data_IF_896461053112
#
_entry.id   IF_896461053112
#
_cell.length_a   1.000
_cell.length_b   1.000
_cell.length_c   1.000
_cell.angle_alpha   90.00
_cell.angle_beta   90.00
_cell.angle_gamma   90.00
#
_symmetry.space_group_name_H-M   'P 1'
#
loop_
_entity.id
_entity.type
_entity.pdbx_description
1 polymer ?
#
# COMPACT_ATOMS: atom_id res chain seq x y z
N UNK A 1 5.93 3.29 12.66
CA UNK A 1 7.04 4.33 12.79
C UNK A 1 6.96 5.38 11.35
N UNK A 2 7.05 7.16 11.61
CA UNK A 2 6.33 8.00 10.34
C UNK A 2 7.97 7.63 9.77
N UNK A 3 8.06 7.76 8.91
CA UNK A 3 9.24 7.88 8.01
C UNK A 3 9.27 8.74 7.02
N UNK A 4 7.89 9.06 6.23
CA UNK A 4 8.33 9.41 4.85
C UNK A 4 7.15 10.99 5.16
N UNK A 5 6.47 10.83 6.18
CA UNK A 5 5.95 12.33 6.66
C UNK A 5 6.03 12.84 7.58
N UNK A 6 7.31 13.50 7.95
CA UNK A 6 7.21 14.34 9.26
C UNK A 6 6.78 15.58 9.43
N UNK A 7 7.01 16.52 10.06
CA UNK A 7 7.03 18.12 10.37
C UNK A 7 8.58 18.23 11.15
N UNK A 8 9.46 19.29 10.24
CA UNK A 8 10.21 19.41 10.46
C UNK A 8 10.27 20.24 11.67
N UNK A 9 11.03 20.20 13.20
CA UNK A 9 10.72 21.03 14.38
C UNK A 9 9.92 20.36 15.03
N UNK A 10 9.32 19.53 14.88
CA UNK A 10 8.70 18.61 15.92
C UNK A 10 9.37 18.08 16.24
N UNK A 11 10.10 18.19 17.83
CA UNK A 11 11.34 17.39 18.28
C UNK A 11 11.57 15.85 18.12
N UNK A 12 10.55 15.31 18.21
CA UNK A 12 10.26 13.63 19.07
C UNK A 12 10.19 13.06 17.47
N UNK A 13 9.49 13.53 16.41
CA UNK A 13 9.17 13.13 14.73
C UNK A 13 10.96 13.46 14.41
N UNK A 14 11.08 14.41 14.57
CA UNK A 14 12.60 14.79 13.57
C UNK A 14 13.85 13.48 13.94
N UNK A 15 13.86 13.40 15.76
CA UNK A 15 14.51 12.45 16.75
C UNK A 15 14.89 11.33 15.77
N UNK A 16 13.06 10.64 16.00
CA UNK A 16 12.68 9.28 15.72
C UNK A 16 13.04 9.00 14.12
N UNK A 17 13.01 10.07 13.21
CA UNK A 17 13.28 9.96 12.22
C UNK A 17 14.97 9.85 11.83
N UNK A 18 15.56 10.52 12.26
CA UNK A 18 17.12 10.86 12.04
C UNK A 18 17.73 9.36 12.78
N UNK A 19 17.20 8.88 13.65
CA UNK A 19 17.38 7.12 14.47
C UNK A 19 17.37 6.33 13.07
N UNK A 20 16.07 6.27 12.58
CA UNK A 20 15.92 5.35 11.51
C UNK A 20 17.12 5.36 10.26
N UNK A 21 16.99 6.90 9.69
CA UNK A 21 17.94 7.48 8.99
C UNK A 21 19.15 6.61 9.20
N UNK A 22 19.71 6.91 10.59
CA UNK A 22 21.26 6.79 11.18
C UNK A 22 21.29 4.91 11.32
N UNK A 23 20.02 4.35 11.29
CA UNK A 23 20.36 2.94 11.32
C UNK A 23 20.09 1.97 9.87
N UNK A 24 19.60 2.84 9.06
CA UNK A 24 19.67 2.65 7.20
C UNK A 24 21.14 2.92 7.11
N UNK A 25 22.04 3.98 6.92
CA UNK A 25 23.17 4.51 6.86
C UNK A 25 24.01 3.60 7.38
N UNK A 26 24.05 3.14 8.52
CA UNK A 26 24.74 2.07 9.26
C UNK A 26 24.58 0.76 8.43
N UNK A 27 23.78 0.32 8.39
CA UNK A 27 23.26 -1.00 7.38
C UNK A 27 23.53 -0.74 5.77
N UNK A 28 23.78 0.59 5.60
CA UNK A 28 24.64 -0.14 4.01
C UNK A 28 26.11 0.21 4.39
N UNK A 29 26.62 0.78 5.24
CA UNK A 29 27.95 0.89 5.38
C UNK A 29 28.67 -0.89 5.52
N UNK A 30 27.74 -1.39 6.40
CA UNK A 30 28.25 -2.60 7.03
C UNK A 30 28.07 -3.64 5.51
N UNK A 31 26.85 -3.16 4.73
CA UNK A 31 27.16 -4.22 3.68
C UNK A 31 27.51 -4.09 2.64
N UNK A 32 28.24 -2.58 2.28
CA UNK A 32 29.53 -2.83 1.59
C UNK A 32 30.65 -3.06 2.19
N UNK A 33 31.22 -3.43 3.40
CA UNK A 33 32.79 -3.53 4.29
C UNK A 33 32.39 -5.16 3.99
N UNK A 34 30.99 -5.80 3.12
CA UNK A 34 30.65 -7.29 4.10
C UNK A 34 30.63 -7.88 2.35
N UNK A 35 30.18 -7.06 1.34
CA UNK A 35 29.70 -6.91 0.13
C UNK A 35 30.56 -8.16 -0.95
N UNK A 36 31.88 -8.33 -0.44
CA UNK A 36 32.76 -9.29 -1.35
C UNK A 36 32.07 -10.72 -0.71
N UNK A 37 32.38 -10.93 1.16
CA UNK A 37 32.13 -12.24 1.58
C UNK A 37 30.73 -12.90 1.42
N UNK A 38 29.43 -11.93 1.10
CA UNK A 38 28.84 -12.23 0.61
C UNK A 38 28.52 -13.33 -1.07
N UNK A 39 29.28 -12.74 -1.89
CA UNK A 39 29.01 -13.24 -3.34
C UNK A 39 30.27 -14.59 -2.82
N UNK A 40 30.95 -14.69 -2.16
CA UNK A 40 31.65 -15.59 -1.79
C UNK A 40 30.84 -16.49 -1.08
N UNK A 41 30.35 -16.62 -0.41
CA UNK A 41 29.22 -17.52 0.66
C UNK A 41 28.41 -17.87 -0.54
N UNK A 42 27.82 -17.13 -1.57
CA UNK A 42 26.64 -17.99 -2.74
C UNK A 42 27.32 -19.04 -3.05
N UNK A 43 28.78 -18.39 -3.36
CA UNK A 43 29.59 -19.04 -4.58
C UNK A 43 30.13 -20.50 -4.19
N UNK A 44 29.86 -20.70 -2.81
CA UNK A 44 30.33 -22.00 -2.08
C UNK A 44 31.40 -21.49 -1.58
N UNK A 45 32.35 -20.72 -1.79
CA UNK A 45 33.60 -20.32 -1.33
C UNK A 45 33.75 -20.05 0.34
N UNK A 46 32.80 -19.59 0.52
CA UNK A 46 33.23 -19.19 1.94
C UNK A 46 31.81 -19.71 2.86
N UNK A 47 31.88 -19.90 4.63
CA UNK A 47 30.99 -20.74 4.94
C UNK A 47 30.78 -19.27 6.18
N UNK A 48 29.55 -18.77 6.09
CA UNK A 48 29.47 -17.11 6.59
C UNK A 48 28.09 -17.55 7.30
N UNK A 49 27.94 -17.25 8.30
CA UNK A 49 26.46 -17.23 8.71
C UNK A 49 25.93 -15.74 8.54
N UNK A 50 25.20 -15.87 7.22
CA UNK A 50 24.44 -14.61 6.98
C UNK A 50 23.40 -14.28 7.36
N UNK A 51 22.85 -15.76 8.07
CA UNK A 51 21.33 -15.19 8.98
C UNK A 51 21.34 -14.20 10.13
N UNK A 52 22.58 -14.98 10.38
CA UNK A 52 23.16 -13.95 12.07
C UNK A 52 23.27 -12.83 11.69
N UNK A 53 24.49 -12.34 10.64
CA UNK A 53 24.49 -10.88 10.17
C UNK A 53 23.49 -9.94 9.95
N UNK A 54 22.60 -11.04 9.26
CA UNK A 54 21.49 -9.95 8.60
C UNK A 54 20.74 -9.31 10.00
N UNK A 55 20.39 -10.54 11.00
CA UNK A 55 19.62 -10.35 11.96
C UNK A 55 20.44 -9.23 12.64
N UNK A 56 22.11 -8.86 13.12
CA UNK A 56 22.45 -7.75 13.65
C UNK A 56 22.43 -7.07 13.23
N UNK A 57 22.44 -6.30 11.92
CA UNK A 57 22.29 -5.40 11.15
C UNK A 57 21.02 -5.16 10.61
N UNK A 58 20.16 -5.68 9.29
CA UNK A 58 19.18 -5.33 8.70
C UNK A 58 18.04 -5.21 9.70
N UNK A 59 17.70 -6.47 10.51
CA UNK A 59 16.85 -6.59 11.53
C UNK A 59 16.95 -5.52 12.69
N UNK A 60 17.94 -4.95 12.59
CA UNK A 60 17.88 -4.38 14.18
C UNK A 60 17.45 -2.70 13.50
N UNK A 61 16.85 -2.27 12.49
CA UNK A 61 16.18 -1.49 11.97
C UNK A 61 14.80 -1.64 12.38
N UNK A 62 14.11 -2.77 11.77
CA UNK A 62 12.86 -3.34 12.13
C UNK A 62 12.92 -4.64 12.03
N UNK A 63 12.32 -5.47 13.34
CA UNK A 63 12.57 -6.99 13.12
C UNK A 63 11.45 -7.94 11.97
N UNK A 64 10.71 -7.08 12.23
CA UNK A 64 9.35 -7.34 10.64
C UNK A 64 10.42 -7.51 9.43
N UNK A 65 11.52 -6.79 9.17
CA UNK A 65 12.12 -6.81 7.53
C UNK A 65 12.65 -8.25 7.62
N UNK A 66 11.88 -8.56 6.23
CA UNK A 66 12.81 -10.03 5.86
C UNK A 66 13.53 -9.83 4.04
N UNK A 67 14.35 -10.51 3.77
CA UNK A 67 15.08 -10.22 2.79
C UNK A 67 15.35 -11.68 2.21
N UNK A 68 15.57 -11.24 0.86
CA UNK A 68 16.43 -12.99 -0.12
C UNK A 68 17.24 -12.25 -0.82
N UNK A 69 18.37 -13.07 -1.14
CA UNK A 69 19.40 -12.92 -2.10
C UNK A 69 18.97 -13.58 -3.25
N UNK A 70 19.77 -12.94 -4.28
CA UNK A 70 19.69 -14.13 -5.45
C UNK A 70 20.53 -13.69 -6.75
N UNK A 71 20.80 -14.09 -7.90
CA UNK A 71 20.71 -13.46 -9.19
C UNK A 71 20.34 -12.22 -9.98
N UNK A 72 21.17 -11.49 -10.25
CA UNK A 72 20.53 -10.28 -10.54
C UNK A 72 19.32 -10.71 -11.89
N UNK A 73 18.05 -9.91 -11.71
CA UNK A 73 17.49 -9.85 -12.86
C UNK A 73 17.77 -9.69 -13.95
N UNK A 74 18.29 -8.42 -14.04
CA UNK A 74 18.72 -7.91 -15.19
C UNK A 74 20.16 -7.82 -15.95
N UNK A 75 20.44 -8.93 -15.86
CA UNK A 75 21.67 -9.41 -16.79
C UNK A 75 22.66 -10.40 -15.62
N UNK A 76 23.97 -9.76 -15.76
CA UNK A 76 24.80 -10.67 -14.53
C UNK A 76 24.99 -9.50 -13.26
N UNK A 77 25.02 -10.32 -11.94
CA UNK A 77 25.23 -10.14 -10.85
C UNK A 77 24.30 -10.25 -9.74
N UNK A 78 23.88 -9.83 -8.74
CA UNK A 78 22.98 -10.23 -7.49
C UNK A 78 22.29 -9.21 -7.26
N UNK A 79 21.29 -10.16 -6.77
CA UNK A 79 19.97 -8.71 -6.26
C UNK A 79 20.52 -9.49 -4.88
N UNK A 80 19.56 -7.99 -4.19
CA UNK A 80 19.16 -7.97 -2.53
C UNK A 80 17.57 -7.93 -2.46
N UNK A 81 17.05 -8.01 -2.24
CA UNK A 81 14.96 -7.84 -1.99
C UNK A 81 15.04 -7.52 -0.64
N UNK A 82 14.80 -6.66 0.00
CA UNK A 82 14.68 -6.34 1.39
C UNK A 82 12.92 -6.04 1.48
N UNK A 83 12.17 -7.17 1.74
CA UNK A 83 10.73 -7.46 1.68
C UNK A 83 10.14 -7.13 2.87
N UNK A 84 8.76 -6.87 3.29
CA UNK A 84 7.80 -6.53 4.26
C UNK A 84 7.13 -8.03 4.45
N UNK A 85 7.30 -8.81 3.64
CA UNK A 85 6.60 -10.25 3.69
C UNK A 85 4.84 -10.37 4.63
N UNK A 86 4.46 -9.58 3.24
CA UNK A 86 2.75 -9.33 3.36
C UNK A 86 2.30 -8.00 4.77
N UNK A 87 3.95 -7.67 5.67
CA UNK A 87 2.98 -6.67 6.60
C UNK A 87 3.47 -5.33 6.16
N UNK A 88 2.19 -4.57 5.39
CA UNK A 88 2.34 -3.88 4.19
C UNK A 88 2.70 -2.14 4.99
N UNK A 89 2.44 -2.23 6.94
CA UNK A 89 3.11 -1.09 7.19
C UNK A 89 4.48 -0.78 7.08
N UNK A 90 5.27 -2.14 6.78
CA UNK A 90 6.51 -2.02 6.50
C UNK A 90 7.15 -1.53 5.10
N UNK A 91 6.80 -1.49 4.07
CA UNK A 91 6.47 -1.12 2.92
C UNK A 91 6.93 -0.30 2.61
N UNK A 92 6.60 1.14 3.81
CA UNK A 92 7.48 2.23 2.98
C UNK A 92 9.16 2.55 3.93
N UNK A 93 9.18 1.74 4.64
CA UNK A 93 10.39 1.51 5.47
C UNK A 93 11.65 0.78 4.35
N UNK A 94 10.98 -0.56 4.17
CA UNK A 94 11.63 -1.42 2.81
C UNK A 94 11.88 -0.26 1.82
N UNK A 95 10.91 0.03 0.92
CA UNK A 95 11.20 1.40 0.29
C UNK A 95 12.38 2.15 0.36
N UNK A 96 12.36 3.35 1.65
CA UNK A 96 13.35 3.78 2.39
C UNK A 96 14.81 2.93 2.31
N UNK A 97 14.92 1.99 2.87
CA UNK A 97 16.40 1.50 2.82
C UNK A 97 16.77 1.29 1.32
N UNK A 98 16.47 1.16 0.61
CA UNK A 98 16.33 0.45 -0.78
C UNK A 98 16.35 2.00 -1.57
N UNK A 99 15.56 2.99 -1.74
CA UNK A 99 16.25 4.50 -2.16
C UNK A 99 17.22 4.76 -1.27
N UNK A 100 18.17 4.49 -0.53
CA UNK A 100 19.00 4.94 0.13
C UNK A 100 20.44 3.92 -0.25
N UNK A 101 20.73 3.21 -0.77
CA UNK A 101 21.28 1.99 -1.08
C UNK A 101 22.48 2.87 -2.25
N UNK A 102 23.68 2.24 -2.30
CA UNK A 102 24.66 3.47 -3.11
C UNK A 102 24.55 2.61 -4.06
N UNK A 103 25.03 3.16 -5.27
CA UNK A 103 25.03 2.62 -6.39
C UNK A 103 26.83 1.59 -6.45
N UNK A 104 25.80 0.27 -6.50
CA UNK A 104 27.05 -0.66 -5.65
C UNK A 104 27.03 -1.65 -7.37
N UNK A 105 28.27 -1.36 -8.39
CA UNK A 105 28.48 -2.36 -9.22
C UNK A 105 28.46 -3.32 -9.20
N UNK A 106 27.48 -4.48 -9.92
CA UNK A 106 26.95 -5.38 -9.98
C UNK A 106 25.63 -5.81 -9.11
N UNK A 107 24.74 -4.66 -8.56
CA UNK A 107 23.67 -5.42 -7.13
C UNK A 107 22.58 -4.68 -7.87
N UNK A 108 21.65 -5.63 -7.34
CA UNK A 108 20.34 -4.63 -7.85
C UNK A 108 19.57 -4.94 -6.58
N UNK A 109 18.98 -3.76 -5.84
CA UNK A 109 18.15 -3.77 -4.89
C UNK A 109 16.57 -3.70 -5.26
N UNK A 110 15.95 -4.11 -4.46
CA UNK A 110 14.12 -4.23 -4.62
C UNK A 110 13.84 -4.18 -3.03
N UNK A 111 12.45 -3.34 -2.65
CA UNK A 111 12.07 -3.44 -1.79
C UNK A 111 10.80 -4.48 -1.46
N UNK A 112 10.32 -5.32 -2.74
CA UNK A 112 9.32 -6.17 -2.63
C UNK A 112 10.02 -7.35 -3.75
N UNK A 113 9.45 -8.27 -3.30
CA UNK A 113 9.61 -9.28 -4.18
C UNK A 113 8.70 -9.76 -5.62
N UNK A 114 10.19 -9.41 -6.67
CA UNK A 114 9.68 -9.29 -7.90
C UNK A 114 8.86 -10.70 -8.18
N UNK A 115 8.52 -10.78 -9.67
CA UNK A 115 7.99 -11.72 -10.41
C UNK A 115 8.83 -12.94 -10.58
N UNK A 116 9.00 -14.52 -10.15
CA UNK A 116 9.87 -15.46 -10.33
C UNK A 116 9.99 -15.62 -12.08
N UNK A 117 9.03 -15.23 -13.00
CA UNK A 117 9.38 -15.45 -14.32
C UNK A 117 9.16 -16.89 -14.59
N UNK A 118 10.66 -17.56 -15.14
CA UNK A 118 10.62 -18.72 -16.04
C UNK A 118 10.59 -19.98 -14.72
N UNK A 119 10.60 -19.59 -13.60
CA UNK A 119 11.84 -20.38 -12.19
C UNK A 119 10.38 -20.41 -11.07
N UNK A 120 9.28 -20.91 -11.42
CA UNK A 120 8.19 -20.35 -11.23
C UNK A 120 8.02 -21.69 -10.21
N UNK A 121 7.96 -22.60 -10.61
CA UNK A 121 7.81 -24.07 -10.02
C UNK A 121 8.97 -24.17 -9.23
N UNK A 122 9.63 -24.51 -9.51
CA UNK A 122 10.81 -24.57 -8.96
C UNK A 122 10.76 -23.45 -7.92
N UNK A 123 10.84 -22.24 -7.08
CA UNK A 123 10.56 -21.40 -6.42
C UNK A 123 9.34 -21.78 -5.39
N UNK A 124 8.25 -22.27 -5.83
CA UNK A 124 6.98 -22.41 -5.06
C UNK A 124 7.32 -23.93 -4.36
N UNK A 125 7.84 -24.85 -5.23
CA UNK A 125 8.68 -26.01 -4.54
C UNK A 125 9.22 -25.56 -3.50
N UNK A 126 10.24 -24.72 -3.43
CA UNK A 126 11.65 -24.78 -2.70
C UNK A 126 10.59 -23.68 -1.66
N UNK A 127 9.99 -22.85 -1.37
CA UNK A 127 8.77 -22.35 -0.31
C UNK A 127 7.96 -23.17 0.43
N UNK A 128 7.59 -24.07 -0.50
CA UNK A 128 6.26 -24.83 0.12
C UNK A 128 6.51 -26.23 0.15
N UNK A 129 7.46 -26.99 -0.27
CA UNK A 129 7.54 -28.58 -0.10
C UNK A 129 6.30 -29.26 -0.89
N UNK A 130 5.65 -28.23 -2.15
CA UNK A 130 4.69 -28.63 -2.45
C UNK A 130 4.69 -28.55 -4.20
N UNK A 131 4.32 -29.53 -4.93
CA UNK A 131 4.56 -29.65 -5.88
C UNK A 131 3.09 -29.24 -6.50
N UNK A 132 3.49 -28.19 -7.42
CA UNK A 132 2.10 -27.15 -8.15
C UNK A 132 2.07 -27.42 -9.48
N UNK A 133 2.44 -28.63 -10.29
CA UNK A 133 2.52 -28.75 -11.95
C UNK A 133 1.14 -28.99 -11.82
N UNK A 134 0.65 -28.89 -13.00
CA UNK A 134 -0.82 -29.33 -13.75
C UNK A 134 -1.89 -28.11 -13.02
N UNK A 135 -1.81 -27.09 -11.72
CA UNK A 135 -2.21 -26.42 -11.59
C UNK A 135 -2.86 -25.25 -12.51
N UNK A 136 -4.13 -24.85 -12.25
CA UNK A 136 -5.11 -24.14 -13.28
C UNK A 136 -4.96 -23.00 -12.69
N UNK A 137 -5.67 -21.70 -12.91
CA UNK A 137 -5.82 -20.18 -12.15
C UNK A 137 -6.64 -19.49 -13.68
N UNK A 138 -8.09 -19.11 -13.23
CA UNK A 138 -8.88 -18.34 -14.07
C UNK A 138 -8.37 -17.38 -13.22
N UNK A 139 -8.41 -16.11 -14.70
CA UNK A 139 -7.97 -14.30 -14.47
C UNK A 139 -9.09 -14.09 -14.55
N UNK A 140 -9.68 -12.88 -13.57
CA UNK A 140 -11.19 -12.36 -13.47
C UNK A 140 -11.23 -11.19 -13.40
N UNK A 141 -12.22 -10.01 -13.89
CA UNK A 141 -11.83 -8.47 -13.57
C UNK A 141 -12.93 -8.50 -11.97
N UNK A 142 -12.21 -8.15 -11.18
CA UNK A 142 -12.60 -8.25 -9.72
C UNK A 142 -13.28 -6.65 -9.41
N UNK A 143 -13.86 -6.50 -8.39
CA UNK A 143 -14.19 -5.26 -7.55
C UNK A 143 -13.54 -4.31 -7.56
N UNK A 144 -13.59 -3.38 -7.64
CA UNK A 144 -12.65 -1.79 -7.17
C UNK A 144 -11.73 -1.54 -8.07
N UNK A 145 -11.98 -2.58 -9.49
CA UNK A 145 -10.68 -2.72 -10.26
C UNK A 145 -9.54 -3.56 -9.93
N UNK A 146 -9.75 -4.58 -8.50
CA UNK A 146 -9.32 -5.39 -8.65
C UNK A 146 -8.66 -6.63 -9.79
N UNK A 147 -7.80 -7.54 -10.00
CA UNK A 147 -8.17 -8.60 -10.56
C UNK A 147 -8.28 -9.77 -9.24
N UNK A 148 -9.33 -11.13 -9.77
CA UNK A 148 -9.95 -11.69 -8.69
C UNK A 148 -9.12 -13.00 -9.60
N UNK A 149 -8.64 -13.92 -8.73
CA UNK A 149 -7.43 -15.39 -9.16
C UNK A 149 -8.51 -16.64 -8.69
N UNK A 150 -9.06 -17.63 -9.38
CA UNK A 150 -9.53 -18.90 -9.04
C UNK A 150 -8.50 -19.77 -9.28
N UNK A 151 -8.04 -21.05 -8.18
CA UNK A 151 -6.86 -21.68 -8.14
C UNK A 151 -7.91 -23.35 -8.33
N UNK A 152 -7.74 -23.61 -9.28
CA UNK A 152 -7.78 -25.52 -9.13
C UNK A 152 -5.99 -26.24 -8.80
N UNK A 153 -5.86 -26.51 -7.64
CA UNK A 153 -4.67 -27.24 -7.63
C UNK A 153 -4.82 -28.81 -8.25
N UNK A 154 -4.46 -29.36 -8.56
CA UNK A 154 -4.39 -31.04 -8.96
C UNK A 154 -4.21 -31.73 -7.89
N UNK A 155 -3.96 -31.55 -6.49
CA UNK A 155 -4.14 -32.30 -4.81
C UNK A 155 -4.94 -31.60 -4.79
N UNK A 156 -6.18 -32.44 -4.30
CA UNK A 156 -7.56 -31.33 -2.93
C UNK A 156 -6.78 -30.97 -2.09
N UNK A 157 -5.55 -31.85 -1.49
CA UNK A 157 -4.94 -31.47 -0.25
C UNK A 157 -4.63 -30.62 -0.30
N UNK A 158 -4.08 -29.48 -1.59
CA UNK A 158 -3.21 -28.43 -1.24
C UNK A 158 -4.66 -27.38 -1.97
N UNK A 159 -5.56 -27.34 -1.56
CA UNK A 159 -6.63 -26.66 -2.01
C UNK A 159 -6.52 -25.46 -0.68
N UNK A 160 -5.49 -25.02 -0.76
CA UNK A 160 -5.44 -23.90 0.23
C UNK A 160 -5.09 -22.45 0.07
N UNK A 161 -5.86 -21.41 0.78
CA UNK A 161 -5.76 -19.65 0.43
C UNK A 161 -4.25 -19.61 0.99
N UNK A 162 -3.61 -20.17 1.62
CA UNK A 162 -2.67 -19.48 1.89
C UNK A 162 -1.35 -19.69 0.84
N UNK A 163 -1.68 -21.27 0.57
CA UNK A 163 -0.90 -21.53 -0.75
C UNK A 163 -0.93 -20.62 -2.42
N UNK A 164 -2.30 -20.43 -2.42
CA UNK A 164 -2.58 -19.74 -3.61
C UNK A 164 -2.06 -18.12 -3.63
N UNK A 165 -1.79 -17.63 -2.05
CA UNK A 165 -1.51 -16.39 -2.04
C UNK A 165 0.12 -16.48 -2.13
N UNK A 166 1.08 -17.79 -2.07
CA UNK A 166 2.15 -17.81 -2.18
C UNK A 166 2.48 -17.75 -3.67
N UNK A 167 1.66 -18.57 -4.25
CA UNK A 167 1.53 -18.96 -5.80
C UNK A 167 1.52 -17.49 -6.51
N UNK A 168 0.79 -16.86 -6.35
CA UNK A 168 0.01 -15.21 -7.00
C UNK A 168 1.48 -14.36 -6.74
N UNK A 169 1.92 -14.12 -5.35
CA UNK A 169 3.18 -13.57 -5.13
C UNK A 169 4.61 -14.22 -6.12
N UNK A 170 4.72 -15.26 -6.15
CA UNK A 170 5.49 -15.91 -7.19
C UNK A 170 5.65 -15.79 -8.84
N UNK A 171 4.26 -15.61 -9.19
CA UNK A 171 3.30 -14.85 -10.68
C UNK A 171 3.69 -13.63 -10.72
N UNK A 172 3.31 -12.81 -10.01
CA UNK A 172 3.24 -10.93 -10.30
C UNK A 172 4.49 -10.46 -9.43
N UNK A 173 5.17 -10.77 -8.23
CA UNK A 173 5.48 -9.98 -7.32
C UNK A 173 4.53 -9.70 -6.29
N UNK A 174 5.19 -9.27 -5.03
CA UNK A 174 4.50 -8.64 -3.63
C UNK A 174 3.38 -7.15 -4.01
N UNK A 175 4.40 -6.25 -4.54
CA UNK A 175 3.81 -5.18 -5.17
C UNK A 175 3.01 -5.51 -5.64
N UNK A 176 2.45 -5.90 -6.93
CA UNK A 176 1.70 -6.42 -7.91
C UNK A 176 0.44 -7.21 -7.16
N UNK A 177 1.25 -8.16 -6.36
CA UNK A 177 -0.13 -8.99 -5.51
C UNK A 177 -1.06 -7.80 -4.43
N UNK A 178 -0.40 -7.12 -4.00
CA UNK A 178 -0.62 -6.16 -2.53
C UNK A 178 -1.58 -5.45 -3.60
N UNK A 179 -1.25 -4.80 -4.64
CA UNK A 179 -2.25 -3.80 -5.09
C UNK A 179 -3.21 -4.10 -6.12
N UNK A 180 -3.32 -5.38 -6.92
CA UNK A 180 -3.84 -5.50 -8.15
C UNK A 180 -4.61 -6.93 -7.62
N UNK A 181 -4.12 -7.66 -6.77
CA UNK A 181 -4.64 -8.90 -6.66
C UNK A 181 -6.40 -8.33 -5.68
N UNK A 182 -7.48 -8.85 -6.43
CA UNK A 182 -8.32 -8.87 -5.19
C UNK A 182 -8.68 -10.12 -4.70
N UNK A 183 -9.97 -10.85 -4.52
CA UNK A 183 -10.29 -12.27 -3.86
C UNK A 183 -9.42 -13.20 -4.74
N UNK A 184 -8.65 -14.12 -3.93
CA UNK A 184 -8.24 -15.29 -4.00
C UNK A 184 -9.08 -16.52 -3.76
N UNK A 185 -9.67 -17.32 -4.49
CA UNK A 185 -10.54 -18.67 -4.35
C UNK A 185 -9.56 -19.52 -4.51
N UNK A 186 -9.80 -20.94 -4.06
CA UNK A 186 -9.64 -22.27 -4.25
C UNK A 186 -10.53 -23.18 -4.24
N UNK A 187 -10.55 -24.04 -5.30
CA UNK A 187 -11.50 -25.09 -5.59
C UNK A 187 -10.91 -26.32 -5.56
N UNK A 188 -11.51 -27.29 -4.86
CA UNK A 188 -10.94 -28.73 -4.76
C UNK A 188 -11.42 -29.38 -6.17
N UNK A 189 -10.64 -29.87 -6.66
CA UNK A 189 -10.45 -30.95 -7.55
C UNK A 189 -10.81 -30.34 -9.05
N UNK A 190 -10.74 -31.62 -10.00
CA UNK A 190 -10.65 -31.56 -11.89
C UNK A 190 -12.06 -30.84 -12.41
N UNK A 191 -13.19 -30.89 -11.58
CA UNK A 191 -14.68 -30.79 -12.06
C UNK A 191 -15.12 -29.84 -11.74
N UNK A 192 -14.95 -28.46 -12.11
CA UNK A 192 -15.92 -27.34 -12.37
C UNK A 192 -15.84 -26.99 -13.84
N UNK A 193 -17.09 -27.15 -14.63
CA UNK A 193 -17.41 -27.00 -15.78
C UNK A 193 -16.60 -25.91 -16.47
N UNK A 194 -16.33 -24.72 -15.29
CA UNK A 194 -16.06 -23.12 -15.51
C UNK A 194 -14.19 -23.20 -15.97
N UNK A 195 -13.69 -24.82 -15.50
CA UNK A 195 -12.26 -24.61 -15.93
C UNK A 195 -12.05 -24.85 -17.42
N UNK A 196 -13.09 -25.03 -18.66
CA UNK A 196 -12.70 -25.07 -19.57
C UNK A 196 -12.36 -24.30 -20.55
N UNK A 197 -12.13 -22.66 -19.43
CA UNK A 197 -11.35 -21.66 -19.83
C UNK A 197 -10.18 -21.34 -19.25
N UNK A 198 -9.68 -22.06 -18.36
CA UNK A 198 -8.55 -21.55 -17.87
C UNK A 198 -7.06 -22.02 -17.91
N UNK A 199 -6.45 -21.10 -17.55
CA UNK A 199 -4.55 -21.08 -17.83
C UNK A 199 -3.97 -21.63 -17.22
N UNK A 200 -2.92 -22.74 -17.90
CA UNK A 200 -1.97 -23.69 -17.51
C UNK A 200 -1.30 -22.30 -16.16
N UNK A 201 -0.65 -22.71 -15.09
CA UNK A 201 0.13 -21.87 -14.05
C UNK A 201 0.91 -20.86 -14.97
N UNK A 202 1.84 -21.28 -15.66
CA UNK A 202 2.71 -20.87 -16.16
C UNK A 202 2.61 -19.88 -16.80
N UNK A 203 1.06 -19.64 -17.66
CA UNK A 203 0.84 -18.26 -18.66
C UNK A 203 -0.29 -17.83 -17.97
N UNK A 204 -0.34 -17.62 -16.63
CA UNK A 204 -1.37 -16.77 -15.44
C UNK A 204 -0.27 -15.91 -15.34
N UNK A 205 1.10 -15.56 -15.25
CA UNK A 205 1.45 -14.24 -14.63
C UNK A 205 1.10 -12.91 -15.89
N UNK A 206 1.50 -13.48 -17.33
CA UNK A 206 1.06 -12.99 -19.24
C UNK A 206 -0.08 -12.25 -18.99
N UNK A 207 -1.55 -13.23 -18.29
CA UNK A 207 -2.53 -13.03 -18.32
C UNK A 207 -3.14 -12.17 -17.30
N UNK A 208 -2.53 -11.85 -16.17
CA UNK A 208 -3.05 -11.01 -15.17
C UNK A 208 -2.04 -9.60 -15.61
N UNK A 209 -0.81 -9.68 -15.87
CA UNK A 209 -0.18 -8.22 -16.45
C UNK A 209 -1.32 -7.67 -17.90
N UNK A 210 -1.56 -8.54 -18.58
CA UNK A 210 -2.50 -8.40 -19.85
C UNK A 210 -3.74 -7.41 -19.11
N UNK A 211 -4.64 -8.17 -18.42
CA UNK A 211 -5.82 -7.45 -17.04
C UNK A 211 -5.16 -6.17 -16.51
N UNK A 212 -4.09 -5.86 -15.85
CA UNK A 212 -3.64 -5.17 -15.31
C UNK A 212 -3.30 -3.81 -16.52
N UNK A 213 -3.14 -4.06 -17.53
CA UNK A 213 -2.50 -2.99 -18.62
C UNK A 213 -3.91 -2.75 -19.11
N UNK A 214 -4.64 -3.42 -19.42
CA UNK A 214 -6.33 -3.13 -19.63
C UNK A 214 -7.13 -2.34 -18.44
N UNK A 215 -6.79 -2.57 -17.41
CA UNK A 215 -7.78 -1.88 -16.29
C UNK A 215 -6.83 -0.47 -16.06
N UNK A 216 -5.26 0.27 -16.30
CA UNK A 216 -5.08 0.91 -16.05
C UNK A 216 -5.05 1.77 -17.31
N UNK A 217 -5.59 1.52 -18.79
CA UNK A 217 -5.53 2.38 -19.64
C UNK A 217 -6.98 2.60 -19.61
N UNK A 218 -7.89 1.96 -18.64
CA UNK A 218 -9.21 2.03 -18.98
C UNK A 218 -9.16 3.54 -17.36
N UNK A 219 -7.96 3.88 -17.00
CA UNK A 219 -8.18 5.18 -15.92
C UNK A 219 -8.24 6.50 -16.45
N UNK A 220 -9.03 7.33 -16.02
CA UNK A 220 -8.89 9.22 -16.44
C UNK A 220 -7.50 9.42 -16.24
N UNK A 221 -6.91 9.64 -17.84
CA UNK A 221 -5.58 9.95 -17.69
C UNK A 221 -5.38 11.57 -17.86
N UNK A 222 -6.47 12.07 -17.45
CA UNK A 222 -6.33 13.57 -16.75
C UNK A 222 -6.47 13.71 -15.36
N UNK A 223 -5.84 14.27 -14.52
CA UNK A 223 -5.79 14.57 -13.30
C UNK A 223 -7.40 15.34 -13.17
N UNK A 224 -8.01 14.88 -11.88
CA UNK A 224 -8.92 15.64 -11.57
C UNK A 224 -9.41 16.97 -11.48
N UNK A 225 -8.01 17.26 -10.98
CA UNK A 225 -8.09 19.36 -10.51
C UNK A 225 -7.71 19.82 -11.98
N UNK A 226 -7.81 19.13 -12.94
CA UNK A 226 -7.83 19.83 -14.66
C UNK A 226 -8.96 19.24 -14.87
N UNK A 227 -10.06 18.35 -14.53
CA UNK A 227 -11.42 18.39 -14.77
C UNK A 227 -12.24 18.73 -13.96
N UNK A 228 -13.52 19.16 -14.88
CA UNK A 228 -14.80 18.86 -13.56
C UNK A 228 -15.43 17.48 -13.25
N UNK A 229 -15.35 17.19 -12.12
CA UNK A 229 -15.76 16.16 -12.23
C UNK A 229 -17.14 15.71 -12.61
N UNK A 230 -17.49 14.86 -13.57
CA UNK A 230 -18.45 14.56 -14.62
C UNK A 230 -19.77 13.97 -13.71
N UNK A 231 -20.91 14.57 -13.09
CA UNK A 231 -21.59 13.40 -12.51
C UNK A 231 -22.37 13.89 -11.64
N UNK A 232 -23.65 13.62 -11.14
CA UNK A 232 -24.37 13.98 -9.83
C UNK A 232 -23.11 13.20 -8.88
N UNK A 233 -22.49 14.26 -7.31
CA UNK A 233 -22.40 13.04 -6.41
C UNK A 233 -23.19 12.28 -5.88
N UNK A 234 -22.47 11.13 -5.39
CA UNK A 234 -23.53 10.22 -4.53
C UNK A 234 -23.55 10.06 -3.00
N UNK A 235 -24.75 9.85 -2.47
CA UNK A 235 -25.06 10.34 -1.22
C UNK A 235 -25.14 8.85 -0.55
N UNK A 236 -24.37 8.91 0.33
CA UNK A 236 -24.81 7.04 1.40
C UNK A 236 -24.55 7.55 2.30
N UNK A 237 -26.12 6.88 2.91
CA UNK A 237 -26.14 6.29 4.55
C UNK A 237 -25.43 5.08 4.46
N UNK A 238 -24.75 5.15 5.92
CA UNK A 238 -23.57 4.22 6.56
C UNK A 238 -24.18 3.57 7.60
N UNK A 239 -24.30 2.63 7.85
CA UNK A 239 -24.76 1.83 9.49
C UNK A 239 -23.13 1.39 9.71
N UNK A 240 -22.80 2.53 11.59
CA UNK A 240 -21.41 2.51 11.64
C UNK A 240 -21.25 1.07 12.32
N UNK A 241 -19.76 0.62 12.50
CA UNK A 241 -19.45 -0.80 13.25
C UNK A 241 -18.60 -0.13 14.63
N UNK A 242 -19.47 -0.39 15.51
CA UNK A 242 -19.18 0.24 16.85
C UNK A 242 -17.77 -0.31 17.40
N UNK A 243 -17.94 -2.06 16.83
CA UNK A 243 -16.81 -2.70 17.44
C UNK A 243 -15.70 -2.11 17.07
N UNK A 244 -15.58 -1.87 15.96
CA UNK A 244 -14.43 -1.30 15.03
C UNK A 244 -14.02 0.34 15.06
N UNK A 245 -15.04 1.45 16.04
CA UNK A 245 -14.98 2.53 15.89
C UNK A 245 -13.62 3.11 15.89
N UNK A 246 -12.65 2.71 16.79
CA UNK A 246 -11.23 3.32 16.96
C UNK A 246 -10.47 3.34 15.49
N UNK A 247 -10.65 2.13 14.72
CA UNK A 247 -10.59 1.78 13.07
C UNK A 247 -10.91 3.16 12.53
N UNK A 248 -9.72 3.51 11.52
CA UNK A 248 -10.10 4.81 9.99
C UNK A 248 -11.31 4.20 9.16
N UNK A 249 -12.49 5.31 9.41
CA UNK A 249 -13.68 5.46 8.71
C UNK A 249 -14.80 4.47 9.80
N UNK A 250 -14.63 3.68 10.47
CA UNK A 250 -15.65 2.94 10.82
C UNK A 250 -17.01 3.27 11.43
N UNK A 251 -16.87 4.66 11.79
CA UNK A 251 -17.29 5.47 12.34
C UNK A 251 -18.45 6.35 11.64
N UNK A 252 -18.36 5.90 9.95
CA UNK A 252 -19.06 6.77 9.17
C UNK A 252 -20.64 6.85 9.42
N UNK A 253 -21.48 7.81 9.11
CA UNK A 253 -22.93 7.99 9.09
C UNK A 253 -23.27 8.01 7.98
N UNK A 254 -22.87 8.54 7.61
CA UNK A 254 -23.55 9.75 6.48
C UNK A 254 -22.24 10.32 5.18
N UNK A 255 -21.79 9.68 3.86
CA UNK A 255 -21.04 10.32 3.26
C UNK A 255 -21.85 11.07 1.57
N UNK A 256 -21.03 11.81 1.17
CA UNK A 256 -21.06 12.04 -0.09
C UNK A 256 -19.61 11.82 -0.77
N UNK A 257 -19.34 11.59 -2.31
CA UNK A 257 -18.66 11.87 -3.22
C UNK A 257 -19.03 11.72 -4.67
N UNK A 258 -17.90 12.15 -5.33
CA UNK A 258 -18.32 12.48 -6.82
C UNK A 258 -17.17 11.81 -7.33
N UNK A 259 -16.51 10.20 -6.75
CA UNK A 259 -15.86 9.78 -6.60
C UNK A 259 -16.48 8.03 -6.58
N UNK A 260 -17.44 7.78 -6.60
CA UNK A 260 -18.23 6.36 -6.18
C UNK A 260 -17.48 5.06 -6.13
N UNK A 261 -16.45 5.21 -6.59
CA UNK A 261 -15.94 4.15 -6.98
C UNK A 261 -14.35 3.92 -5.97
N UNK A 262 -13.89 5.16 -5.94
CA UNK A 262 -12.82 5.66 -4.81
C UNK A 262 -13.05 5.50 -3.25
N UNK A 263 -14.81 5.89 -3.41
CA UNK A 263 -15.26 6.13 -1.67
C UNK A 263 -15.17 4.40 -1.29
N UNK A 264 -16.40 3.79 -2.18
CA UNK A 264 -16.24 2.39 -2.13
C UNK A 264 -15.18 2.06 -1.48
N UNK A 265 -14.25 1.84 -2.48
CA UNK A 265 -12.93 1.15 -2.45
C UNK A 265 -11.91 1.32 -0.87
N UNK A 266 -12.08 2.94 -0.35
CA UNK A 266 -11.64 2.87 0.69
C UNK A 266 -11.99 2.53 1.48
N UNK A 267 -13.59 1.66 1.51
CA UNK A 267 -14.06 1.26 3.22
C UNK A 267 -13.68 0.15 2.96
N UNK A 268 -13.95 -0.56 1.68
CA UNK A 268 -14.22 -2.15 1.39
C UNK A 268 -12.88 -2.97 1.06
N UNK A 269 -12.01 -1.94 -0.20
CA UNK A 269 -10.59 -3.01 -0.41
C UNK A 269 -9.67 -2.72 0.68
N UNK A 270 -9.61 -3.91 0.83
CA UNK A 270 -8.21 -3.91 2.16
C UNK A 270 -6.92 -3.99 1.94
N UNK A 271 -6.90 -3.49 0.27
CA UNK A 271 -5.79 -3.79 -0.02
C UNK A 271 -5.79 -2.09 -1.32
N UNK A 272 -6.72 -1.21 -0.88
CA UNK A 272 -6.26 -0.16 -1.44
C UNK A 272 -5.20 0.52 -2.30
N UNK A 273 -5.41 0.79 -3.27
CA UNK A 273 -4.09 1.69 -4.40
C UNK A 273 -4.30 2.83 -5.40
N UNK A 274 -4.13 3.94 -4.78
CA UNK A 274 -4.15 5.22 -5.93
C UNK A 274 -4.36 4.77 -7.26
N UNK A 275 -3.05 3.93 -7.48
CA UNK A 275 -3.15 3.38 -8.98
C UNK A 275 -4.11 2.97 -9.89
N UNK A 276 -5.00 2.53 -9.37
CA UNK A 276 -6.15 1.73 -9.60
C UNK A 276 -7.22 2.90 -10.25
N UNK A 277 -7.07 4.16 -9.68
CA UNK A 277 -8.13 4.78 -10.00
C UNK A 277 -7.62 5.65 -10.46
N UNK A 278 -6.56 6.44 -10.34
CA UNK A 278 -5.89 7.50 -11.70
C UNK A 278 -4.56 7.40 -12.52
N UNK A 279 -5.45 7.30 -13.85
CA UNK A 279 -3.87 7.45 -14.61
C UNK A 279 -3.15 8.38 -14.88
N UNK A 280 -3.47 9.34 -14.27
CA UNK A 280 -2.67 10.80 -14.48
C UNK A 280 -1.90 10.69 -13.34
N UNK A 281 -1.65 9.56 -11.95
CA UNK A 281 -0.79 9.29 -10.59
C UNK A 281 -1.20 10.23 -9.95
N UNK A 282 -2.39 10.52 -9.90
CA UNK A 282 -3.06 10.98 -8.18
C UNK A 282 -2.88 10.37 -7.06
N UNK A 283 -2.73 10.24 -6.04
CA UNK A 283 -2.79 9.51 -4.85
C UNK A 283 -4.07 10.16 -3.59
N UNK A 284 -4.67 9.30 -3.06
CA UNK A 284 -6.15 9.62 -2.88
C UNK A 284 -5.89 9.47 -0.86
N UNK A 285 -6.36 10.65 -0.52
CA UNK A 285 -5.88 10.89 1.19
C UNK A 285 -7.64 11.38 1.68
N UNK A 286 -7.59 11.73 3.22
CA UNK A 286 -8.36 12.36 3.87
C UNK A 286 -8.10 13.15 5.10
N UNK A 287 -8.43 14.28 5.12
CA UNK A 287 -8.57 14.88 6.14
C UNK A 287 -9.56 14.14 7.38
N UNK A 288 -9.41 13.70 8.23
CA UNK A 288 -9.98 13.43 9.44
C UNK A 288 -10.17 14.08 10.65
N UNK A 289 -10.81 14.50 11.15
CA UNK A 289 -10.69 15.99 12.44
C UNK A 289 -11.90 15.49 13.11
N UNK A 290 -11.76 15.37 14.73
CA UNK A 290 -12.56 15.49 15.43
C UNK A 290 -13.73 16.65 15.48
N UNK A 291 -14.83 16.33 15.10
CA UNK A 291 -16.13 17.03 14.93
C UNK A 291 -17.53 16.36 15.31
N UNK A 292 -18.42 17.13 16.53
CA UNK A 292 -19.98 16.33 16.19
C UNK A 292 -20.56 17.12 15.96
N UNK A 293 -20.88 16.48 14.79
CA UNK A 293 -22.04 17.10 13.70
C UNK A 293 -23.38 16.23 13.92
N UNK A 294 -24.25 17.65 14.05
CA UNK A 294 -25.89 16.55 13.78
C UNK A 294 -25.54 16.45 12.22
N UNK A 295 -26.31 15.20 11.84
CA UNK A 295 -26.68 14.69 10.50
C UNK A 295 -27.51 15.42 10.16
N UNK A 296 -28.81 16.13 10.66
CA UNK A 296 -29.04 17.60 10.02
C UNK A 296 -28.87 18.52 9.88
N UNK A 297 -27.52 19.03 10.01
CA UNK A 297 -26.67 20.18 9.52
C UNK A 297 -25.97 19.60 8.39
N UNK A 298 -25.72 18.41 7.79
CA UNK A 298 -25.26 17.69 6.73
C UNK A 298 -25.86 18.47 5.28
N UNK A 299 -25.64 19.38 4.59
CA UNK A 299 -26.13 19.79 3.27
C UNK A 299 -24.64 19.33 2.32
N UNK A 300 -25.09 18.10 1.61
CA UNK A 300 -23.78 17.88 0.36
C UNK A 300 -23.95 18.79 -0.84
N UNK A 301 -25.20 19.77 -0.72
CA UNK A 301 -24.81 20.71 -2.02
C UNK A 301 -24.29 22.32 -1.51
N UNK A 302 -23.93 22.12 -0.36
CA UNK A 302 -23.49 23.71 0.26
C UNK A 302 -21.64 23.41 0.44
N UNK A 303 -21.54 21.94 0.97
CA UNK A 303 -20.19 21.80 1.28
C UNK A 303 -19.59 22.32 2.50
N UNK A 304 -18.59 22.31 3.21
CA UNK A 304 -18.58 22.81 4.81
C UNK A 304 -17.47 23.65 4.30
N UNK A 305 -17.10 24.75 5.34
CA UNK A 305 -15.96 25.53 5.22
C UNK A 305 -14.91 24.86 5.02
N UNK A 306 -14.75 23.75 5.22
CA UNK A 306 -13.25 23.33 5.42
C UNK A 306 -12.88 22.70 4.18
N UNK A 307 -14.16 22.12 3.43
CA UNK A 307 -14.05 21.41 1.77
C UNK A 307 -13.86 23.07 1.18
N UNK A 308 -14.45 23.61 1.24
CA UNK A 308 -14.27 24.98 0.25
C UNK A 308 -12.75 25.41 0.61
N UNK A 309 -12.40 25.83 1.31
CA UNK A 309 -10.95 25.92 1.58
C UNK A 309 -9.71 25.11 0.99
N UNK A 310 -10.26 24.04 1.44
CA UNK A 310 -9.29 22.70 1.03
C UNK A 310 -9.00 22.92 -0.47
N UNK A 311 -10.49 22.70 -1.40
CA UNK A 311 -10.64 22.64 -2.74
C UNK A 311 -10.14 24.23 -3.37
N UNK A 312 -10.32 25.09 -2.57
CA UNK A 312 -9.57 26.42 -3.16
C UNK A 312 -8.53 26.76 -3.17
N UNK A 313 -7.02 25.88 -1.80
CA UNK A 313 -5.95 25.65 -1.33
C UNK A 313 -5.44 25.14 -2.96
N UNK A 314 -5.83 23.82 -3.18
CA UNK A 314 -5.17 22.67 -3.98
C UNK A 314 -5.67 22.97 -5.39
N UNK A 315 -6.60 24.08 -5.86
CA UNK A 315 -6.88 24.31 -7.39
C UNK A 315 -6.32 25.68 -7.77
N UNK A 316 -5.99 26.65 -6.60
CA UNK A 316 -5.03 27.42 -7.11
C UNK A 316 -3.80 27.19 -7.38
N UNK A 317 -3.34 26.24 -6.60
CA UNK A 317 -1.78 25.73 -6.94
C UNK A 317 -1.91 24.46 -7.82
N UNK A 318 -2.29 23.91 -8.51
CA UNK A 318 -3.10 22.72 -9.17
C UNK A 318 -2.12 21.46 -8.31
N UNK A 319 -2.82 21.27 -7.24
CA UNK A 319 -1.91 20.39 -6.49
C UNK A 319 -3.03 19.12 -6.16
N UNK A 320 -4.69 19.22 -6.22
CA UNK A 320 -5.39 18.17 -6.17
C UNK A 320 -6.48 18.74 -6.22
N UNK A 321 -7.60 18.15 -5.02
CA UNK A 321 -9.11 18.63 -5.25
C UNK A 321 -9.75 18.39 -4.06
N UNK A 322 -10.61 18.74 -3.85
CA UNK A 322 -12.02 17.57 -3.29
C UNK A 322 -12.51 17.08 -3.58
N UNK A 323 -12.82 15.25 -3.17
CA UNK A 323 -13.70 14.46 -3.82
C UNK A 323 -14.67 13.96 -3.13
N UNK A 324 -14.64 14.45 -2.03
CA UNK A 324 -16.01 13.92 -0.88
C UNK A 324 -15.62 14.19 0.08
N UNK A 325 -16.97 14.20 1.18
CA UNK A 325 -16.78 14.17 2.42
C UNK A 325 -17.78 13.64 3.30
N UNK A 326 -17.23 13.18 4.69
CA UNK A 326 -18.21 11.99 5.38
C UNK A 326 -18.44 12.98 6.71
N UNK A 327 -19.27 12.11 7.44
CA UNK A 327 -19.32 12.76 8.95
C UNK A 327 -19.43 11.00 9.03
N UNK A 328 -19.01 10.81 10.85
CA UNK A 328 -19.14 9.76 11.88
C UNK A 328 -19.94 10.14 12.68
N UNK A 329 -20.36 9.04 13.84
CA UNK A 329 -20.43 9.25 14.98
C UNK A 329 -19.53 10.29 15.85
N UNK A 330 -17.94 10.43 15.68
CA UNK A 330 -17.28 11.29 16.33
C UNK A 330 -16.35 12.06 15.19
N UNK A 331 -16.10 11.89 14.03
CA UNK A 331 -15.05 12.27 13.20
C UNK A 331 -15.67 13.03 11.81
N UNK A 332 -15.57 14.02 10.93
CA UNK A 332 -15.76 14.48 9.94
C UNK A 332 -14.07 14.05 8.69
N UNK A 333 -14.69 14.12 8.22
CA UNK A 333 -13.65 13.09 6.72
C UNK A 333 -13.96 14.31 5.91
N UNK A 334 -12.70 14.77 4.71
CA UNK A 334 -13.05 15.55 3.60
C UNK A 334 -11.72 14.30 2.53
N UNK A 335 -12.53 14.22 2.04
CA UNK A 335 -11.69 13.42 0.97
C UNK A 335 -10.51 14.20 -0.26
N UNK A 336 -9.68 13.66 -0.63
CA UNK A 336 -8.76 14.62 -1.51
C UNK A 336 -8.28 13.95 -2.30
N UNK A 337 -7.86 14.29 -3.82
CA UNK A 337 -6.99 13.84 -4.51
C UNK A 337 -5.61 14.49 -4.76
N UNK A 338 -4.79 14.05 -5.27
CA UNK A 338 -3.26 14.42 -4.49
C UNK A 338 -2.62 14.80 -5.81
N UNK A 339 -1.87 15.34 -6.71
CA UNK A 339 -1.27 15.10 -7.80
C UNK A 339 0.31 14.85 -6.98
N UNK A 340 0.58 15.79 -5.89
CA UNK A 340 1.73 15.23 -5.24
C UNK A 340 1.08 15.03 -3.57
N UNK A 341 1.03 14.20 -3.71
CA UNK A 341 0.75 13.71 -1.79
C UNK A 341 2.08 15.10 -0.75
N UNK A 342 2.85 15.05 -0.65
CA UNK A 342 3.98 16.18 -0.19
C UNK A 342 3.08 17.54 -0.29
N UNK A 343 3.61 17.67 -1.39
CA UNK A 343 3.01 19.23 -1.85
C UNK A 343 1.85 19.83 -1.36
N UNK A 344 0.97 18.51 -1.55
CA UNK A 344 -0.57 19.10 -1.49
C UNK A 344 -0.58 19.23 0.34
N UNK A 345 0.20 18.29 0.74
CA UNK A 345 -0.03 18.48 2.33
C UNK A 345 0.17 20.24 2.93
N UNK A 346 1.42 19.54 2.43
CA UNK A 346 2.47 21.00 2.96
C UNK A 346 1.55 22.47 2.79
N UNK A 347 0.49 22.31 1.35
CA UNK A 347 0.32 23.32 0.98
C UNK A 347 -0.95 23.76 2.04
N UNK A 348 -1.98 22.69 2.02
CA UNK A 348 -3.20 22.45 2.59
C UNK A 348 -3.34 22.94 4.69
N UNK A 349 -2.05 22.69 4.99
CA UNK A 349 -2.09 22.27 6.84
C UNK A 349 -1.74 23.85 7.24
N UNK A 350 -1.05 25.08 6.52
CA UNK A 350 -1.27 26.40 7.07
C UNK A 350 -2.72 26.88 7.03
N UNK A 351 -3.28 27.14 5.64
CA UNK A 351 -5.00 27.32 5.89
C UNK A 351 -5.77 26.61 7.31
N UNK A 352 -5.55 25.45 7.16
CA UNK A 352 -6.28 24.75 7.91
C UNK A 352 -6.26 25.27 9.66
N UNK A 353 -4.70 25.41 9.77
CA UNK A 353 -4.42 26.13 11.16
C UNK A 353 -5.03 27.13 11.73
N UNK A 354 -4.85 28.08 10.47
CA UNK A 354 -5.51 29.59 10.32
C UNK A 354 -7.24 29.27 10.06
N UNK A 355 -7.71 28.25 9.47
CA UNK A 355 -9.41 28.61 9.89
C UNK A 355 -9.49 27.83 11.40
N UNK A 356 -8.68 27.06 12.31
CA UNK A 356 -9.09 26.86 13.68
C UNK A 356 -9.51 25.49 13.83
N UNK A 357 -9.14 24.25 12.95
CA UNK A 357 -9.71 23.08 12.79
C UNK A 357 -8.93 22.72 13.51
N UNK A 358 -9.75 21.64 14.24
CA UNK A 358 -9.51 21.07 16.07
C UNK A 358 -8.02 20.37 15.97
N UNK A 359 -7.43 20.28 17.20
CA UNK A 359 -5.73 19.64 17.54
C UNK A 359 -5.94 18.42 16.91
N UNK A 360 -7.22 17.62 16.85
CA UNK A 360 -7.21 16.04 16.73
C UNK A 360 -7.49 15.85 15.37
N UNK A 361 -6.91 16.80 14.33
CA UNK A 361 -7.34 16.61 13.16
C UNK A 361 -6.00 15.60 12.37
N UNK A 362 -6.08 15.19 11.39
CA UNK A 362 -4.85 14.49 10.87
C UNK A 362 -5.39 14.18 9.42
N UNK A 363 -4.03 14.41 8.69
CA UNK A 363 -4.54 13.44 7.12
C UNK A 363 -3.96 11.92 7.34
N UNK A 364 -4.77 11.30 6.59
CA UNK A 364 -4.85 9.84 6.59
C UNK A 364 -5.02 9.19 5.25
N UNK A 365 -4.58 8.03 4.86
CA UNK A 365 -4.14 7.84 3.82
C UNK A 365 -5.12 6.47 3.07
N UNK A 366 -5.53 6.46 2.28
CA UNK A 366 -5.97 5.21 1.28
C UNK A 366 -5.04 4.24 1.01
N UNK A 367 -4.36 4.48 0.48
CA UNK A 367 -2.83 3.86 0.10
C UNK A 367 -2.32 2.58 0.91
N UNK A 368 -2.35 1.33 0.27
CA UNK A 368 -2.49 0.19 1.64
C UNK A 368 -0.49 0.64 2.62
N UNK A 369 0.15 0.55 1.77
CA UNK A 369 1.56 0.80 2.24
C UNK A 369 1.70 2.26 2.84
N UNK A 370 0.98 2.61 3.04
CA UNK A 370 0.37 4.35 3.92
C UNK A 370 -0.67 3.79 4.97
N UNK A 371 -1.64 3.63 4.64
CA UNK A 371 -2.62 3.91 5.42
C UNK A 371 -2.09 3.46 7.32
N UNK A 372 -1.25 2.15 7.27
CA UNK A 372 -1.26 1.90 8.49
C UNK A 372 0.41 1.95 8.72
N UNK A 373 0.97 2.93 8.69
CA UNK A 373 2.40 3.35 8.55
C UNK A 373 2.48 4.66 8.93
N UNK A 374 1.60 5.21 7.80
CA UNK A 374 1.54 6.98 7.60
C UNK A 374 0.30 7.90 8.14
N UNK A 375 0.34 9.01 8.41
CA UNK A 375 -0.44 9.34 9.24
C UNK A 375 0.51 11.14 8.89
N UNK A 376 -0.33 12.72 9.08
CA UNK A 376 -0.14 13.91 8.78
C UNK A 376 -0.94 14.11 10.26
N UNK A 377 -0.38 14.94 11.11
CA UNK A 377 -0.64 16.12 12.28
C UNK A 377 -1.41 17.17 11.38
N UNK A 378 -2.49 17.85 11.44
CA UNK A 378 -2.64 18.84 11.34
C UNK A 378 -1.96 20.24 12.04
N UNK A 379 -1.54 20.21 13.28
CA UNK A 379 -1.26 20.85 13.88
C UNK A 379 0.26 20.31 14.98
N UNK A 380 1.43 21.21 15.13
CA UNK A 380 2.58 20.57 15.86
C UNK A 380 2.25 19.49 16.82
N UNK A 381 1.32 19.62 17.67
CA UNK A 381 0.96 19.04 19.10
C UNK A 381 -0.45 18.12 19.11
N UNK A 382 -0.45 18.14 17.34
CA UNK A 382 -1.16 17.33 16.94
C UNK A 382 -1.48 15.78 17.64
N UNK A 383 -2.27 15.18 18.77
CA UNK A 383 -1.87 14.12 19.54
C UNK A 383 -1.89 12.57 18.17
N UNK A 384 -1.34 11.28 18.57
CA UNK A 384 -1.63 10.10 18.06
C UNK A 384 -3.38 10.06 17.46
N UNK A 385 -3.67 9.33 15.85
CA UNK A 385 -4.58 8.90 15.91
C UNK A 385 -5.46 7.66 16.85
N UNK A 386 -6.49 7.99 17.38
CA UNK A 386 -7.10 6.72 18.70
C UNK A 386 -6.49 5.30 17.87
N UNK A 387 -6.61 4.48 16.56
CA UNK A 387 -6.38 3.31 16.50
C UNK A 387 -4.88 3.57 16.31
N UNK A 388 -4.13 4.21 16.32
CA UNK A 388 -2.59 4.42 16.73
C UNK A 388 -1.83 4.36 18.13
N UNK A 389 -2.83 5.04 18.99
CA UNK A 389 -2.48 4.83 20.59
C UNK A 389 -2.81 3.50 21.17
N UNK A 390 -4.20 2.81 20.64
CA UNK A 390 -4.15 1.74 21.18
C UNK A 390 -3.08 0.68 20.84
N UNK A 391 -2.44 0.53 20.17
CA UNK A 391 -1.24 -0.19 19.26
C UNK A 391 -0.08 0.35 20.38
N UNK A 392 -0.65 -0.17 21.87
CA UNK A 392 0.80 0.01 22.96
C UNK A 392 2.20 -1.13 22.71
N UNK A 393 1.81 -1.68 21.55
CA UNK A 393 2.69 -2.68 21.38
C UNK A 393 3.95 -1.62 20.27
N UNK A 394 4.14 -0.41 20.31
CA UNK A 394 5.47 -0.03 19.17
C UNK A 394 6.14 0.83 19.44
N UNK A 395 6.79 0.25 20.96
CA UNK A 395 8.16 0.95 21.81
C UNK A 395 8.70 -0.31 21.67
#
# INVERSE_FOLDING_TARGET
MRCRFWEPGVPIETQMRDQTLARIQRWWREFDARRADLVDTFNERQNWDLTDWMAEHLQTIDNGLMWEFGPALRGEGHRLVITPEGTHRLQTLAQMIVDMAPDFEGWEFHSARPASGDHLEVLIGARTGIDVSGTTVAVKPGRHRCIDLDYAFTNPEYADAGLAIIVTECLVGERTAGRWIGEISVSAGNSCEAFKRDAPLRDAGERIERERRRLADSLPKQAIVDGTPSGKGTVWRVKPIPEKAPSFRFDITLAHSWLQEVWEASLYSPNFASERFSGAGESFCCLQFEETLDESSFDPARGSEVERLLDQVLKSRRLGRVTGAAIGTRFAYVDLALKSLEAGIQAIRPPLRAHGVPRNSWIRFFDLDLAESEWVGIHPDTPLPPDVADCKSLT
#
